data_IF_144735892457
#
_entry.id   IF_144735892457
#
_cell.length_a   1.000
_cell.length_b   1.000
_cell.length_c   1.000
_cell.angle_alpha   90.00
_cell.angle_beta   90.00
_cell.angle_gamma   90.00
#
_symmetry.space_group_name_H-M   'P 1'
#
loop_
_entity.id
_entity.type
_entity.pdbx_description
1 polymer ?
#
# COMPACT_ATOMS: atom_id res chain seq x y z
N UNK A 1 18.27 -15.10 -3.33
CA UNK A 1 19.08 -15.96 -4.20
C UNK A 1 18.64 -16.19 -5.99
N UNK A 2 19.00 -15.48 -6.60
CA UNK A 2 18.35 -15.65 -8.23
C UNK A 2 17.49 -14.67 -8.31
N UNK A 3 17.39 -13.80 -7.53
CA UNK A 3 16.39 -12.85 -7.94
C UNK A 3 16.69 -11.90 -8.95
N UNK A 4 18.41 -11.73 -9.16
CA UNK A 4 18.70 -10.96 -10.53
C UNK A 4 18.35 -11.74 -11.69
N UNK A 5 18.45 -13.16 -11.98
CA UNK A 5 18.03 -13.66 -12.78
C UNK A 5 16.88 -13.77 -13.51
N UNK A 6 16.17 -13.89 -12.40
CA UNK A 6 14.74 -13.42 -12.26
C UNK A 6 13.96 -12.09 -12.80
N UNK A 7 14.51 -11.42 -12.61
CA UNK A 7 14.60 -9.55 -12.75
C UNK A 7 14.49 -9.89 -14.57
N UNK A 8 15.86 -10.37 -14.44
CA UNK A 8 16.04 -10.45 -16.20
C UNK A 8 14.85 -11.02 -17.15
N UNK A 9 14.68 -12.52 -16.56
CA UNK A 9 13.68 -13.19 -17.42
C UNK A 9 12.18 -12.07 -17.08
N UNK A 10 11.97 -11.75 -16.23
CA UNK A 10 10.90 -10.82 -15.93
C UNK A 10 10.82 -9.82 -16.90
N UNK A 11 11.67 -9.23 -17.32
CA UNK A 11 11.68 -7.74 -18.29
C UNK A 11 12.00 -8.50 -20.02
N UNK A 12 12.42 -9.05 -19.75
CA UNK A 12 12.35 -9.84 -21.62
C UNK A 12 10.52 -10.46 -21.83
N UNK A 13 10.23 -11.10 -20.80
CA UNK A 13 8.58 -11.36 -20.58
C UNK A 13 7.81 -9.77 -20.86
N UNK A 14 8.27 -8.70 -20.48
CA UNK A 14 7.35 -7.42 -20.89
C UNK A 14 7.03 -7.06 -19.74
N UNK A 15 7.35 -7.43 -18.11
CA UNK A 15 7.52 -6.47 -17.05
C UNK A 15 8.30 -5.53 -17.05
N UNK A 16 7.38 -4.49 -16.43
CA UNK A 16 8.26 -2.95 -16.08
C UNK A 16 8.58 -2.79 -14.82
N UNK A 17 8.03 -3.01 -13.86
CA UNK A 17 7.88 -3.07 -12.33
C UNK A 17 7.00 -4.21 -11.99
N UNK A 18 8.19 -4.41 -10.78
CA UNK A 18 7.99 -5.31 -9.44
C UNK A 18 6.99 -5.45 -8.07
N UNK A 19 6.79 -5.91 -7.26
CA UNK A 19 6.46 -5.72 -5.70
C UNK A 19 6.72 -6.46 -4.75
N UNK A 20 8.09 -6.27 -3.89
CA UNK A 20 7.89 -6.92 -2.64
C UNK A 20 7.19 -6.62 -1.48
N UNK A 21 7.03 -7.34 -1.09
CA UNK A 21 5.78 -7.24 1.08
C UNK A 21 7.06 -7.38 1.79
N UNK A 22 7.28 -6.79 2.97
CA UNK A 22 7.83 -7.19 4.01
C UNK A 22 6.14 -6.78 5.06
N UNK A 23 6.21 -7.99 6.13
CA UNK A 23 4.98 -7.97 6.80
C UNK A 23 5.13 -7.45 8.25
N UNK A 24 4.71 -6.50 8.55
CA UNK A 24 5.72 -6.18 10.13
C UNK A 24 3.93 -6.13 11.37
N UNK A 25 3.97 -7.04 11.99
CA UNK A 25 2.99 -6.90 12.99
C UNK A 25 3.21 -6.73 14.30
N UNK A 26 2.39 -5.63 14.91
CA UNK A 26 2.49 -5.39 15.92
C UNK A 26 1.65 -5.88 17.24
N UNK A 27 2.16 -6.89 17.85
CA UNK A 27 2.04 -7.14 19.70
C UNK A 27 2.71 -6.88 20.50
N UNK A 28 2.47 -7.75 21.74
CA UNK A 28 3.62 -7.38 22.77
C UNK A 28 5.15 -7.65 22.58
N UNK A 29 5.85 -6.29 22.95
CA UNK A 29 7.33 -6.73 22.38
C UNK A 29 7.87 -6.96 20.90
N UNK A 30 6.35 -6.95 19.84
CA UNK A 30 7.33 -6.67 18.49
C UNK A 30 6.60 -5.68 18.21
N UNK A 31 7.20 -5.19 16.71
CA UNK A 31 8.10 -5.52 15.62
C UNK A 31 9.42 -5.49 17.15
N UNK A 32 10.35 -6.20 17.14
CA UNK A 32 11.73 -6.12 17.45
C UNK A 32 12.68 -5.09 16.38
N UNK A 33 14.08 -4.63 16.99
CA UNK A 33 14.71 -3.52 16.35
C UNK A 33 15.24 -5.01 15.04
N UNK A 34 15.25 -6.08 15.38
CA UNK A 34 16.04 -7.00 14.11
C UNK A 34 14.86 -7.21 13.10
N UNK A 35 13.47 -7.36 13.41
CA UNK A 35 12.45 -7.45 12.79
C UNK A 35 12.68 -6.12 11.71
N UNK A 36 12.55 -4.54 12.46
CA UNK A 36 12.53 -3.65 11.39
C UNK A 36 13.75 -3.89 10.95
N UNK A 37 15.04 -3.54 10.92
CA UNK A 37 15.89 -3.29 10.27
C UNK A 37 16.40 -4.60 9.30
N UNK A 38 15.67 -6.32 9.51
CA UNK A 38 15.93 -6.55 8.67
C UNK A 38 15.27 -6.94 7.33
N UNK A 39 13.89 -6.36 7.38
CA UNK A 39 13.17 -6.41 6.69
C UNK A 39 12.88 -5.24 5.75
N UNK A 40 13.52 -3.55 6.78
CA UNK A 40 13.94 -2.40 5.61
C UNK A 40 15.56 -3.03 4.78
N UNK A 41 16.39 -3.93 4.71
CA UNK A 41 17.39 -4.09 4.07
C UNK A 41 17.44 -5.15 2.97
N UNK A 42 16.00 -5.74 3.55
CA UNK A 42 15.57 -6.83 2.41
C UNK A 42 15.05 -6.44 1.25
N UNK A 43 13.87 -4.94 1.69
CA UNK A 43 13.06 -3.94 1.02
C UNK A 43 14.45 -3.19 -0.55
N UNK A 44 15.20 -2.60 0.47
CA UNK A 44 16.03 -2.04 -0.40
C UNK A 44 16.93 -2.72 -1.04
N UNK A 45 17.43 -4.23 -0.99
CA UNK A 45 18.27 -4.82 -1.58
C UNK A 45 17.36 -5.44 -2.95
N UNK A 46 16.01 -5.82 -2.77
CA UNK A 46 14.82 -6.24 -3.69
C UNK A 46 15.01 -5.14 -5.16
N UNK A 47 14.94 -3.64 -4.40
CA UNK A 47 14.66 -2.65 -5.54
C UNK A 47 15.88 -2.07 -5.89
N UNK A 48 17.26 -2.41 -5.29
CA UNK A 48 18.22 -2.00 -5.95
C UNK A 48 18.28 -3.37 -7.22
N UNK A 49 18.16 -4.48 -6.99
CA UNK A 49 18.14 -5.43 -8.44
C UNK A 49 17.23 -5.49 -8.84
N UNK A 50 15.88 -4.93 -8.95
CA UNK A 50 15.09 -4.43 -10.25
C UNK A 50 15.61 -3.16 -10.90
N UNK A 51 16.19 -1.97 -9.93
CA UNK A 51 16.50 -1.19 -10.58
C UNK A 51 17.73 -1.44 -12.00
N UNK A 52 18.46 -2.09 -11.21
CA UNK A 52 19.89 -3.11 -11.98
C UNK A 52 19.30 -3.21 -13.15
N UNK A 53 17.88 -4.36 -13.62
CA UNK A 53 16.82 -4.90 -14.79
C UNK A 53 16.03 -4.01 -15.34
N UNK A 54 16.57 -2.65 -14.50
CA UNK A 54 15.36 -1.97 -15.56
C UNK A 54 13.80 -1.84 -14.86
N UNK A 55 13.35 -2.57 -13.92
CA UNK A 55 12.21 -2.79 -13.19
C UNK A 55 11.80 -1.51 -12.41
N UNK A 56 10.96 -0.71 -12.25
CA UNK A 56 10.61 -0.18 -11.03
C UNK A 56 10.64 -0.95 -9.77
N UNK A 57 10.83 -0.83 -8.82
CA UNK A 57 10.70 -1.45 -7.62
C UNK A 57 9.34 -1.16 -6.95
N UNK A 58 8.36 -1.25 -6.70
CA UNK A 58 7.23 -0.95 -5.62
C UNK A 58 7.62 -1.71 -4.10
N UNK A 59 7.90 -1.19 -3.52
CA UNK A 59 8.60 -1.31 -2.03
C UNK A 59 7.07 -1.35 -1.01
N UNK A 60 6.92 -2.12 -0.56
CA UNK A 60 6.15 -2.75 0.18
C UNK A 60 6.07 -3.10 1.81
N UNK A 61 6.63 -1.83 2.58
CA UNK A 61 6.44 -2.36 4.16
C UNK A 61 5.15 -2.08 4.48
N UNK A 62 4.78 -3.14 5.23
CA UNK A 62 3.45 -3.41 5.38
C UNK A 62 3.13 -3.64 7.41
N UNK A 63 2.71 -2.45 7.75
CA UNK A 63 1.86 -2.76 9.13
C UNK A 63 0.83 -3.89 9.00
N UNK A 64 0.46 -4.56 9.53
CA UNK A 64 -0.70 -5.09 9.47
C UNK A 64 -1.54 -4.16 10.48
N UNK A 65 -3.11 -4.50 9.78
CA UNK A 65 -4.28 -4.35 10.56
C UNK A 65 -4.56 -5.48 12.09
N UNK A 66 -3.99 -6.78 11.81
CA UNK A 66 -4.37 -7.28 13.02
C UNK A 66 -3.63 -6.73 14.54
N UNK A 67 -4.58 -6.93 15.23
CA UNK A 67 -4.46 -7.04 17.07
C UNK A 67 -5.09 -5.56 17.74
N UNK A 68 -5.23 -5.64 18.98
CA UNK A 68 -5.70 -4.73 19.80
C UNK A 68 -4.87 -3.32 19.92
N UNK A 69 -3.80 -3.23 19.07
CA UNK A 69 -3.31 -1.82 19.07
C UNK A 69 -4.23 -0.17 18.61
N UNK A 70 -3.84 0.90 19.29
CA UNK A 70 -4.01 2.33 18.81
C UNK A 70 -3.48 2.58 17.53
N UNK A 71 -4.30 3.27 16.79
CA UNK A 71 -3.82 4.21 15.93
C UNK A 71 -2.63 5.15 16.16
N UNK A 72 -2.17 5.14 17.42
CA UNK A 72 -1.14 6.21 17.42
C UNK A 72 0.31 5.06 17.57
N UNK A 73 0.04 3.82 17.81
CA UNK A 73 1.07 2.37 17.89
C UNK A 73 1.45 2.50 16.78
N UNK A 74 0.37 2.34 15.47
CA UNK A 74 -0.28 2.04 14.46
C UNK A 74 0.84 2.98 13.68
N UNK A 75 1.11 4.27 13.92
CA UNK A 75 1.65 5.64 13.34
C UNK A 75 3.13 5.49 13.52
N UNK A 76 3.32 4.71 15.00
CA UNK A 76 4.51 5.02 14.96
C UNK A 76 5.42 3.65 14.83
N UNK A 77 5.01 2.61 14.73
CA UNK A 77 5.61 1.68 13.78
C UNK A 77 5.53 1.40 12.40
N UNK A 78 4.50 2.51 11.83
CA UNK A 78 4.95 2.64 10.64
C UNK A 78 5.81 3.70 10.22
N UNK A 79 6.12 5.08 10.97
CA UNK A 79 7.28 5.75 10.98
C UNK A 79 8.43 5.11 10.49
N UNK A 80 8.44 3.87 12.23
CA UNK A 80 10.16 3.45 12.42
C UNK A 80 10.46 2.75 11.07
N UNK A 81 9.88 1.45 10.80
CA UNK A 81 10.04 1.17 9.10
C UNK A 81 9.96 1.82 7.91
N UNK A 82 9.46 2.90 7.78
CA UNK A 82 9.57 4.13 6.65
C UNK A 82 10.70 5.01 6.98
N UNK A 83 11.11 4.76 8.40
CA UNK A 83 12.47 5.60 8.28
C UNK A 83 13.50 4.67 8.20
N UNK A 84 13.71 3.29 8.79
CA UNK A 84 14.92 2.12 8.38
C UNK A 84 14.83 1.97 6.68
N UNK A 85 13.86 1.57 6.02
CA UNK A 85 13.55 1.47 4.47
C UNK A 85 14.20 2.55 3.91
N UNK A 86 13.42 3.68 3.82
CA UNK A 86 14.51 4.86 3.46
C UNK A 86 15.96 5.36 3.58
N UNK A 87 16.69 4.93 4.81
CA UNK A 87 17.78 4.87 5.13
C UNK A 87 18.33 3.41 4.54
N UNK A 88 17.80 2.58 4.15
CA UNK A 88 18.79 1.60 3.64
C UNK A 88 18.81 1.46 2.39
N UNK A 89 17.49 2.44 1.83
CA UNK A 89 17.55 2.66 0.66
C UNK A 89 18.75 3.94 -0.20
N UNK A 90 18.95 4.34 0.68
CA UNK A 90 20.12 5.03 0.67
C UNK A 90 21.57 4.62 0.84
N UNK A 91 21.70 3.88 1.43
CA UNK A 91 22.48 2.86 1.55
C UNK A 91 23.00 1.52 0.82
N UNK A 92 22.05 1.49 -0.29
CA UNK A 92 22.06 0.66 -1.31
C UNK A 92 21.68 1.51 -2.84
N UNK A 93 21.98 2.84 -2.80
CA UNK A 93 22.00 3.60 -3.42
C UNK A 93 20.65 3.52 -4.65
N UNK A 94 19.61 3.65 -3.88
CA UNK A 94 18.38 3.51 -4.73
C UNK A 94 17.97 4.76 -5.41
N UNK A 95 17.85 5.01 -7.17
CA UNK A 95 17.44 5.77 -7.58
C UNK A 95 15.73 6.17 -7.09
N UNK A 96 15.66 7.11 -5.62
CA UNK A 96 14.04 6.85 -5.30
C UNK A 96 13.26 8.03 -6.40
N UNK A 97 13.27 8.55 -7.59
CA UNK A 97 12.49 8.99 -8.63
C UNK A 97 12.12 7.82 -9.55
N UNK A 98 12.95 6.63 -8.85
CA UNK A 98 12.66 5.51 -10.13
C UNK A 98 11.82 4.38 -9.00
N UNK A 99 11.38 4.50 -8.22
CA UNK A 99 10.49 3.24 -7.17
C UNK A 99 9.22 4.09 -6.78
N UNK A 100 8.52 3.27 -6.84
CA UNK A 100 7.54 3.70 -6.16
C UNK A 100 7.07 3.18 -3.85
N UNK A 101 6.25 3.60 -3.29
CA UNK A 101 5.95 3.03 -2.47
C UNK A 101 4.33 2.55 -2.23
N UNK A 102 4.62 1.48 -1.53
CA UNK A 102 3.18 0.85 -1.12
C UNK A 102 3.06 0.86 0.02
N UNK A 103 2.43 1.77 1.52
CA UNK A 103 2.45 1.75 2.93
C UNK A 103 0.88 0.95 2.95
N UNK A 104 0.89 0.81 3.85
CA UNK A 104 -0.36 0.96 4.84
C UNK A 104 -1.09 2.26 5.13
N UNK A 105 -2.27 2.52 5.42
CA UNK A 105 -2.78 3.46 5.55
C UNK A 105 -2.32 3.58 7.39
N UNK A 106 -2.99 4.53 8.14
CA UNK A 106 -3.11 4.32 10.02
C UNK A 106 -4.04 4.50 10.37
N UNK A 107 -4.52 2.83 11.30
CA UNK A 107 -5.45 2.49 11.89
C UNK A 107 -5.37 2.21 13.20
N UNK A 108 -6.57 2.08 14.02
CA UNK A 108 -5.92 1.08 15.04
C UNK A 108 -6.29 -0.10 14.40
N UNK A 109 -5.90 -1.58 15.53
CA UNK A 109 -6.00 -2.85 15.50
C UNK A 109 -7.41 -3.20 14.95
N UNK A 110 -7.63 -4.30 14.43
CA UNK A 110 -9.14 -4.87 14.49
C UNK A 110 -9.87 -4.97 15.59
N UNK A 111 -8.84 -5.51 16.44
CA UNK A 111 -9.63 -5.78 17.53
C UNK A 111 -9.33 -4.46 19.15
N UNK A 112 -8.58 -3.57 18.35
CA UNK A 112 -9.07 -1.90 19.06
C UNK A 112 -10.53 -1.40 19.42
N UNK A 113 -10.76 -1.76 20.75
CA UNK A 113 -12.02 -1.09 21.10
C UNK A 113 -12.23 0.83 20.43
N UNK A 114 -11.17 1.09 20.58
CA UNK A 114 -11.09 2.71 19.70
C UNK A 114 -10.91 2.62 18.30
N UNK A 115 -11.72 2.58 17.52
CA UNK A 115 -11.84 3.09 16.07
C UNK A 115 -11.54 4.35 16.08
N UNK A 116 -11.18 5.06 14.95
CA UNK A 116 -10.66 6.09 14.48
C UNK A 116 -11.89 6.51 13.74
N UNK A 117 -11.90 7.80 12.82
CA UNK A 117 -13.20 8.26 12.06
C UNK A 117 -12.09 8.04 10.57
N UNK A 118 -12.67 8.07 9.76
CA UNK A 118 -12.07 8.21 8.27
C UNK A 118 -11.27 9.37 7.91
N UNK A 119 -11.69 10.78 8.34
CA UNK A 119 -10.73 11.60 8.53
C UNK A 119 -9.60 11.11 8.90
N UNK A 120 -9.75 11.19 10.34
CA UNK A 120 -8.42 11.03 11.09
C UNK A 120 -7.58 9.72 10.36
N UNK A 121 -8.35 8.73 10.09
CA UNK A 121 -7.12 8.26 9.15
C UNK A 121 -6.62 8.64 7.86
N UNK A 122 -7.19 9.37 7.50
CA UNK A 122 -6.41 10.27 6.31
C UNK A 122 -5.70 11.24 6.64
N UNK A 123 -6.29 12.04 7.27
CA UNK A 123 -4.71 13.04 8.13
C UNK A 123 -3.85 12.47 9.04
N UNK A 124 -3.72 10.95 9.78
CA UNK A 124 -2.71 10.59 10.46
C UNK A 124 -1.84 10.11 9.09
N UNK A 125 -2.71 9.47 8.14
CA UNK A 125 -1.58 8.80 7.38
C UNK A 125 -0.67 9.78 6.37
N UNK A 126 -1.49 10.74 5.93
CA UNK A 126 -0.64 11.84 4.97
C UNK A 126 0.34 12.50 6.30
N UNK A 127 -0.03 12.74 6.91
CA UNK A 127 0.67 13.43 8.45
C UNK A 127 2.45 12.49 8.74
N UNK A 128 1.62 10.87 8.33
CA UNK A 128 3.21 10.06 8.50
C UNK A 128 3.95 9.99 7.44
N UNK A 129 3.72 10.39 6.43
CA UNK A 129 4.09 9.67 5.04
C UNK A 129 4.97 11.41 4.99
N UNK A 130 4.13 12.51 5.20
CA UNK A 130 5.08 13.70 4.98
C UNK A 130 6.25 13.74 5.91
N UNK A 131 6.26 13.51 7.27
CA UNK A 131 7.81 13.17 7.92
C UNK A 131 8.71 12.10 7.89
N UNK A 132 8.21 11.07 7.08
CA UNK A 132 8.82 9.91 6.89
C UNK A 132 9.13 8.78 5.13
N UNK A 133 8.83 10.01 4.58
CA UNK A 133 8.68 9.81 2.80
C UNK A 133 9.32 10.51 2.26
N UNK A 134 10.49 10.25 1.45
CA UNK A 134 11.11 11.29 0.77
C UNK A 134 10.58 12.20 -0.49
N UNK A 135 11.08 13.28 -0.24
CA UNK A 135 10.15 13.98 -1.38
C UNK A 135 9.89 13.85 -2.84
N UNK A 136 11.07 12.98 -3.41
CA UNK A 136 11.34 12.84 -4.40
C UNK A 136 10.74 11.73 -5.14
N UNK A 137 10.15 11.24 -4.08
CA UNK A 137 9.58 9.93 -4.57
C UNK A 137 8.44 10.42 -5.14
N UNK A 138 7.83 9.58 -6.59
CA UNK A 138 7.28 10.15 -7.41
C UNK A 138 5.54 9.57 -7.31
N UNK A 139 5.33 8.36 -6.46
CA UNK A 139 3.95 8.32 -6.45
C UNK A 139 4.00 7.11 -5.22
N UNK A 140 2.52 6.87 -4.36
CA UNK A 140 2.30 6.12 -3.12
C UNK A 140 0.89 5.32 -3.95
N UNK A 141 1.25 3.90 -3.73
CA UNK A 141 0.03 3.22 -3.97
C UNK A 141 -0.75 2.48 -3.16
N UNK A 142 -1.58 2.39 -2.01
CA UNK A 142 -1.49 1.94 -0.90
C UNK A 142 -1.95 0.82 -0.79
N UNK A 143 -2.10 0.08 0.27
CA UNK A 143 -2.77 -1.08 0.12
C UNK A 143 -3.84 -1.43 0.94
N UNK A 144 -4.71 -2.12 0.62
CA UNK A 144 -6.03 -2.42 1.40
C UNK A 144 -5.83 -2.78 2.82
N UNK A 145 -4.99 -3.81 3.07
CA UNK A 145 -5.06 -4.23 4.53
C UNK A 145 -6.01 -5.29 5.26
N UNK A 146 -6.99 -5.18 4.58
CA UNK A 146 -8.27 -5.44 5.13
C UNK A 146 -9.52 -4.90 5.57
N UNK A 147 -9.29 -3.53 4.66
CA UNK A 147 -10.22 -3.03 4.87
C UNK A 147 -11.50 -3.53 3.90
N UNK A 148 -12.91 -2.51 4.05
CA UNK A 148 -13.96 -3.21 3.18
C UNK A 148 -13.47 -2.34 1.76
N UNK A 149 -14.36 -2.68 0.84
CA UNK A 149 -13.69 -2.11 -0.12
C UNK A 149 -14.20 -0.78 -0.58
N UNK A 150 -15.43 -0.34 -0.08
CA UNK A 150 -15.97 1.22 0.49
C UNK A 150 -15.11 2.23 1.08
N UNK A 151 -14.29 1.42 2.68
CA UNK A 151 -13.53 1.50 3.24
C UNK A 151 -12.09 2.69 3.13
N UNK A 152 -11.41 1.90 2.04
CA UNK A 152 -10.60 1.66 1.18
C UNK A 152 -10.62 2.89 0.27
N UNK A 153 -11.47 2.60 -0.46
CA UNK A 153 -12.02 4.59 -1.38
C UNK A 153 -12.19 5.21 -0.39
N UNK A 154 -13.03 5.01 0.29
CA UNK A 154 -12.99 6.78 0.93
C UNK A 154 -11.87 7.33 1.90
N UNK A 155 -11.19 6.49 2.07
CA UNK A 155 -9.63 7.15 2.59
C UNK A 155 -8.77 7.22 1.79
N UNK A 156 -8.79 6.85 0.45
CA UNK A 156 -7.91 7.63 -0.66
C UNK A 156 -8.55 8.52 -0.95
N UNK A 157 -10.25 8.77 -1.22
CA UNK A 157 -10.48 10.07 -1.64
C UNK A 157 -10.34 11.42 -0.75
N UNK A 158 -10.68 10.88 0.83
CA UNK A 158 -10.04 11.90 1.85
C UNK A 158 -8.71 11.98 1.32
N UNK A 159 -7.97 11.63 1.56
CA UNK A 159 -6.15 12.09 1.46
C UNK A 159 -6.20 12.72 0.32
N UNK A 160 -6.65 12.61 -1.25
CA UNK A 160 -6.62 13.10 -2.59
C UNK A 160 -7.90 14.67 -2.38
N UNK A 161 -8.82 15.05 -1.37
CA UNK A 161 -9.50 15.69 -1.25
C UNK A 161 -8.48 16.85 -0.22
N UNK A 162 -7.66 16.52 0.73
CA UNK A 162 -7.03 17.41 1.58
C UNK A 162 -6.03 18.06 1.12
N UNK A 163 -6.64 19.91 1.65
CA UNK A 163 -5.64 21.07 1.10
C UNK A 163 -4.72 21.07 1.59
N UNK A 164 -3.37 20.14 1.64
CA UNK A 164 -2.06 19.92 1.92
C UNK A 164 -1.11 19.26 1.12
N UNK A 165 -0.19 20.10 0.71
CA UNK A 165 0.64 19.79 -0.43
C UNK A 165 1.29 18.60 -0.03
N UNK A 166 1.39 17.82 -0.70
CA UNK A 166 2.22 16.72 -1.15
C UNK A 166 2.81 16.06 -2.23
N UNK A 167 4.41 16.15 -2.37
CA UNK A 167 4.91 15.93 -4.10
C UNK A 167 4.29 14.73 -4.67
N UNK A 168 3.67 13.47 -3.89
CA UNK A 168 3.59 12.64 -4.46
C UNK A 168 2.33 12.35 -5.37
N UNK A 169 2.35 11.52 -6.03
CA UNK A 169 0.45 10.96 -6.72
C UNK A 169 0.18 10.00 -5.51
N UNK A 170 -0.76 10.26 -5.35
CA UNK A 170 -1.36 8.77 -4.32
C UNK A 170 -2.84 8.48 -5.46
N UNK A 171 -2.46 6.76 -5.30
CA UNK A 171 -3.25 5.80 -5.98
C UNK A 171 -3.19 4.93 -4.97
N UNK A 172 -3.84 3.99 -5.68
CA UNK A 172 -4.21 2.35 -4.92
C UNK A 172 -3.44 0.79 -5.62
N UNK A 173 -3.24 0.25 -5.05
CA UNK A 173 -2.88 -1.11 -5.51
C UNK A 173 -3.30 -2.01 -4.41
N UNK A 174 -4.79 -2.28 -4.80
CA UNK A 174 -5.86 -3.25 -3.32
C UNK A 174 -5.77 -4.31 -4.50
N UNK A 175 -5.92 -5.42 -3.35
CA UNK A 175 -6.01 -6.60 -3.95
C UNK A 175 -7.59 -7.29 -3.12
N UNK A 176 -7.97 -7.82 -2.44
CA UNK A 176 -8.95 -7.82 -1.55
C UNK A 176 -10.33 -6.73 -1.50
N UNK A 177 -9.74 -5.54 -1.66
CA UNK A 177 -10.35 -4.36 -1.65
C UNK A 177 -10.89 -3.94 -3.45
N UNK A 178 -10.15 -4.67 -4.25
CA UNK A 178 -10.67 -4.48 -5.74
C UNK A 178 -11.24 -5.64 -6.43
N UNK A 179 -11.23 -6.77 -5.65
CA UNK A 179 -11.56 -8.16 -6.30
C UNK A 179 -12.45 -8.82 -5.55
N UNK A 180 -13.14 -8.43 -4.33
CA UNK A 180 -13.75 -9.22 -3.71
C UNK A 180 -15.13 -9.77 -3.71
N UNK A 181 -15.66 -8.49 -4.59
CA UNK A 181 -16.97 -8.86 -5.03
C UNK A 181 -17.27 -9.79 -6.33
N UNK A 182 -16.30 -9.35 -7.06
CA UNK A 182 -15.73 -9.92 -8.26
C UNK A 182 -15.33 -11.68 -8.37
N UNK A 183 -14.74 -11.97 -7.32
CA UNK A 183 -14.30 -12.93 -6.81
C UNK A 183 -15.58 -13.91 -6.22
N UNK A 184 -16.11 -13.07 -5.14
CA UNK A 184 -17.62 -13.88 -4.68
C UNK A 184 -18.76 -14.15 -5.95
N UNK A 185 -18.58 -13.42 -6.59
CA UNK A 185 -19.84 -13.66 -7.79
C UNK A 185 -19.04 -14.49 -8.49
N UNK A 186 -18.18 -14.87 -9.08
CA UNK A 186 -17.89 -15.81 -9.80
C UNK A 186 -17.77 -17.23 -8.99
N UNK A 187 -17.30 -16.80 -7.42
CA UNK A 187 -17.32 -18.33 -6.71
C UNK A 187 -19.09 -19.16 -6.82
N UNK A 188 -19.91 -18.42 -6.90
CA UNK A 188 -21.23 -18.36 -6.89
C UNK A 188 -22.34 -19.00 -8.44
N UNK A 189 -21.63 -18.49 -9.35
CA UNK A 189 -22.18 -18.97 -10.85
C UNK A 189 -20.98 -19.99 -11.46
N UNK A 190 -19.82 -19.39 -10.99
CA UNK A 190 -18.26 -19.82 -12.23
C UNK A 190 -18.41 -19.46 -13.52
N UNK A 191 -18.30 -20.14 -14.75
CA UNK A 191 -18.31 -19.40 -15.58
C UNK A 191 -19.43 -18.58 -16.85
N UNK A 192 -20.98 -19.42 -16.16
CA UNK A 192 -22.10 -18.37 -16.32
C UNK A 192 -22.08 -17.07 -15.47
N UNK A 193 -21.41 -16.65 -14.24
CA UNK A 193 -21.29 -15.41 -14.02
C UNK A 193 -20.24 -14.51 -14.61
N UNK A 194 -19.68 -14.76 -14.89
CA UNK A 194 -18.30 -13.87 -16.01
C UNK A 194 -18.44 -12.90 -15.75
N UNK A 195 -19.45 -12.48 -17.25
CA UNK A 195 -19.87 -11.14 -17.34
C UNK A 195 -20.28 -10.07 -16.11
N UNK A 196 -20.68 -10.66 -15.11
CA UNK A 196 -21.33 -10.44 -14.06
C UNK A 196 -20.15 -9.84 -12.67
N UNK A 197 -19.20 -10.91 -12.78
CA UNK A 197 -17.61 -10.41 -12.14
C UNK A 197 -17.09 -9.27 -12.75
N UNK A 198 -17.12 -9.68 -14.12
CA UNK A 198 -16.33 -8.62 -14.76
C UNK A 198 -17.09 -7.07 -14.69
N UNK A 199 -18.15 -7.07 -14.41
CA UNK A 199 -18.77 -5.20 -14.14
C UNK A 199 -18.44 -5.24 -12.59
N UNK A 200 -18.76 -6.26 -11.51
CA UNK A 200 -18.00 -5.91 -10.56
C UNK A 200 -16.75 -5.33 -10.00
N UNK A 201 -15.77 -5.57 -11.18
CA UNK A 201 -14.84 -5.42 -10.70
C UNK A 201 -14.64 -4.29 -11.82
N UNK A 202 -15.21 -3.95 -12.46
CA UNK A 202 -14.83 -2.50 -13.31
C UNK A 202 -15.66 -1.36 -12.38
N UNK A 203 -16.42 -1.84 -11.96
CA UNK A 203 -17.14 -0.98 -11.01
C UNK A 203 -16.55 -0.34 -9.97
N UNK A 204 -15.61 -1.76 -9.19
CA UNK A 204 -14.34 -1.33 -8.31
C UNK A 204 -13.52 -0.28 -8.65
N UNK A 205 -13.05 -0.64 -9.71
CA UNK A 205 -11.83 0.31 -10.45
C UNK A 205 -12.33 1.69 -10.48
N UNK A 206 -13.72 1.82 -11.05
CA UNK A 206 -14.10 2.72 -11.18
C UNK A 206 -14.27 3.93 -10.00
N UNK A 207 -14.41 3.18 -8.91
CA UNK A 207 -14.87 3.97 -7.79
C UNK A 207 -13.53 4.31 -7.08
N UNK A 208 -12.62 3.02 -7.40
CA UNK A 208 -10.88 3.87 -7.03
C UNK A 208 -10.43 4.99 -7.87
N UNK A 209 -10.71 4.59 -8.83
CA UNK A 209 -10.18 6.11 -10.04
C UNK A 209 -10.65 7.15 -10.28
N UNK A 210 -11.83 7.11 -9.44
CA UNK A 210 -12.87 8.50 -8.75
C UNK A 210 -11.79 9.22 -7.57
N UNK A 211 -11.57 8.28 -6.73
CA UNK A 211 -11.27 8.71 -5.54
C UNK A 211 -9.40 9.40 -5.91
N UNK A 212 -9.18 8.37 -6.44
CA UNK A 212 -7.24 9.04 -6.97
C UNK A 212 -7.61 10.80 -6.90
N UNK A 213 -9.00 10.68 -7.66
CA UNK A 213 -8.81 12.34 -8.13
C UNK A 213 -10.17 13.25 -7.06
N UNK A 214 -10.27 12.57 -6.02
CA UNK A 214 -10.81 13.30 -4.95
C UNK A 214 -12.67 13.36 -5.47
N UNK A 215 -12.87 12.78 -6.58
CA UNK A 215 -14.48 12.71 -7.13
C UNK A 215 -15.07 11.88 -7.02
N UNK A 216 -14.77 10.85 -5.64
CA UNK A 216 -15.31 9.97 -5.53
C UNK A 216 -16.80 10.51 -3.87
N UNK A 217 -17.90 9.57 -4.47
CA UNK A 217 -18.64 9.97 -3.12
C UNK A 217 -19.25 8.46 -2.95
N UNK A 218 -20.28 8.40 -1.69
CA UNK A 218 -20.90 7.38 -1.46
C UNK A 218 -22.14 6.71 -2.40
N UNK A 219 -23.14 8.06 -3.10
CA UNK A 219 -23.86 8.42 -3.91
C UNK A 219 -23.67 7.13 -5.35
N UNK A 220 -22.00 7.41 -5.46
CA UNK A 220 -21.66 6.72 -6.45
C UNK A 220 -21.70 5.14 -6.37
N UNK A 221 -21.86 4.54 -5.18
CA UNK A 221 -21.79 3.26 -5.04
C UNK A 221 -22.66 2.27 -5.78
N UNK A 222 -23.90 3.09 -5.97
CA UNK A 222 -25.41 2.46 -6.60
C UNK A 222 -26.37 1.79 -5.88
#
# INVERSE_FOLDING_TARGET
>A
DGLRERCIEYFEMGARFAKWRAVIRISEGIPSPACISTNAHALARYAAICQEQGLVPIIEPEVLMDGSHDAQRCYDVTAEILDATFAACAEQGIHIPGALLKPNMIFAGNDCPNQISREEVARMTINCLSNHVPQDLPGIVFLSGGQSDEDATAHLNLMNQMDVEHPWQLSYSYGRALQAHALTTWAKGGSESAAASQRMFAHRASMNSLARSGDWSPDLEG
#
